data_IF_973368731124
#
_entry.id   IF_973368731124
#
_cell.length_a   1.000
_cell.length_b   1.000
_cell.length_c   1.000
_cell.angle_alpha   90.00
_cell.angle_beta   90.00
_cell.angle_gamma   90.00
#
_symmetry.space_group_name_H-M   'P 1'
#
loop_
_entity.id
_entity.type
_entity.pdbx_description
1 polymer ?
#
# COMPACT_ATOMS: atom_id res chain seq x y z
N UNK A 1 -9.70 10.19 -15.51
CA UNK A 1 -8.13 9.74 -15.41
C UNK A 1 -8.50 9.60 -13.82
N UNK A 2 -8.09 8.24 -12.99
CA UNK A 2 -8.60 8.04 -11.38
C UNK A 2 -7.88 9.02 -10.67
N UNK A 3 -7.91 9.52 -9.30
CA UNK A 3 -7.68 10.42 -8.85
C UNK A 3 -6.28 9.24 -7.89
N UNK A 4 -6.62 8.60 -8.03
CA UNK A 4 -4.95 7.57 -7.54
C UNK A 4 -4.41 7.88 -8.76
N UNK A 5 -4.53 7.70 -10.14
CA UNK A 5 -3.49 8.32 -10.77
C UNK A 5 -2.40 9.46 -10.40
N UNK A 6 -3.13 10.59 -10.71
CA UNK A 6 -2.96 11.61 -10.10
C UNK A 6 -1.98 11.66 -8.66
N UNK A 7 -2.31 11.25 -8.00
CA UNK A 7 -1.77 11.37 -6.65
C UNK A 7 -0.23 10.26 -7.08
N UNK A 8 -0.14 9.18 -7.63
CA UNK A 8 1.25 9.22 -8.22
C UNK A 8 1.51 9.91 -9.17
N UNK A 9 1.27 10.66 -10.18
CA UNK A 9 2.04 11.34 -10.82
C UNK A 9 2.79 13.17 -10.05
N UNK A 10 1.73 12.87 -9.34
CA UNK A 10 2.67 13.71 -7.73
C UNK A 10 3.36 12.81 -6.74
N UNK A 11 3.79 11.93 -7.07
CA UNK A 11 4.86 11.24 -6.05
C UNK A 11 4.40 10.61 -5.10
N UNK A 12 2.65 10.62 -4.86
CA UNK A 12 2.22 10.38 -3.38
C UNK A 12 2.15 9.04 -3.85
N UNK A 13 1.91 7.87 -2.75
CA UNK A 13 2.60 6.38 -2.27
C UNK A 13 0.25 6.15 -2.31
N UNK A 14 -0.14 5.20 -3.30
CA UNK A 14 -1.32 4.98 -3.14
C UNK A 14 -1.92 3.43 -3.35
N UNK A 15 -2.93 2.79 -2.69
CA UNK A 15 -3.43 1.32 -2.38
C UNK A 15 -4.32 0.76 -3.86
N UNK A 16 -3.49 0.23 -4.39
CA UNK A 16 -4.64 -0.32 -5.48
C UNK A 16 -4.98 -2.13 -5.04
N UNK A 17 -5.94 -2.76 -5.80
CA UNK A 17 -6.61 -4.07 -5.45
C UNK A 17 -6.47 -5.10 -6.46
N UNK A 18 -5.87 -6.04 -6.20
CA UNK A 18 -5.79 -7.06 -7.22
C UNK A 18 -6.79 -8.10 -7.56
N UNK A 19 -8.43 -7.38 -6.91
CA UNK A 19 -9.58 -8.52 -6.86
C UNK A 19 -9.55 -8.28 -8.45
N UNK A 20 -10.36 -9.46 -8.97
CA UNK A 20 -10.90 -9.67 -10.22
C UNK A 20 -12.55 -9.83 -9.98
N UNK A 21 -13.23 -8.87 -11.02
CA UNK A 21 -14.97 -8.60 -10.87
C UNK A 21 -15.14 -8.74 -12.53
N UNK A 22 -16.14 -10.57 -13.00
CA UNK A 22 -15.77 -10.65 -13.74
C UNK A 22 -14.44 -11.05 -14.80
N UNK A 23 -13.52 -11.70 -14.23
CA UNK A 23 -12.17 -12.22 -14.40
C UNK A 23 -10.97 -10.58 -14.83
N UNK A 24 -11.54 -10.02 -14.75
CA UNK A 24 -10.69 -8.24 -15.01
C UNK A 24 -10.90 -7.22 -13.44
N UNK A 25 -9.09 -7.25 -13.76
CA UNK A 25 -8.53 -6.24 -12.02
C UNK A 25 -9.26 -5.47 -12.57
N UNK A 26 -10.14 -4.95 -10.70
CA UNK A 26 -10.69 -4.06 -10.24
C UNK A 26 -10.35 -2.60 -11.05
N UNK A 27 -8.32 -2.79 -10.19
CA UNK A 27 -7.92 -1.48 -10.55
C UNK A 27 -7.09 -1.66 -11.88
N UNK A 28 -7.64 -1.94 -12.79
CA UNK A 28 -6.47 -2.71 -14.41
C UNK A 28 -6.18 -1.66 -14.93
N UNK A 29 -6.56 -0.25 -15.17
CA UNK A 29 -5.88 0.80 -16.05
C UNK A 29 -4.66 1.30 -14.97
N UNK A 30 -5.30 1.62 -13.38
CA UNK A 30 -4.27 1.82 -12.39
C UNK A 30 -3.10 0.99 -12.18
N UNK A 31 -3.00 -0.36 -12.35
CA UNK A 31 -2.07 -1.43 -12.46
C UNK A 31 -1.29 -1.09 -13.55
N UNK A 32 -1.58 -1.53 -14.74
CA UNK A 32 -1.59 -1.10 -16.08
C UNK A 32 -0.33 0.29 -15.83
N UNK A 33 -0.85 1.17 -15.56
CA UNK A 33 -0.59 2.79 -15.63
C UNK A 33 1.58 2.71 -15.00
N UNK A 34 0.92 1.74 -13.03
CA UNK A 34 2.23 1.90 -12.61
C UNK A 34 3.51 0.68 -13.11
N UNK A 35 2.43 -0.66 -13.48
CA UNK A 35 3.45 -1.36 -13.70
C UNK A 35 4.61 -1.04 -15.04
N UNK A 36 3.75 -0.21 -16.33
CA UNK A 36 4.87 0.49 -17.31
C UNK A 36 5.97 1.41 -16.23
N UNK A 37 5.29 1.82 -15.40
CA UNK A 37 6.39 2.75 -14.53
C UNK A 37 7.56 1.98 -13.69
N UNK A 38 7.35 0.84 -13.45
CA UNK A 38 8.30 0.01 -12.25
C UNK A 38 7.16 0.72 -11.12
N UNK A 39 6.26 1.37 -10.76
CA UNK A 39 5.99 1.62 -9.49
C UNK A 39 5.36 0.82 -9.00
N UNK A 40 4.96 -0.34 -9.05
CA UNK A 40 4.25 -1.66 -8.35
C UNK A 40 5.27 -2.19 -7.07
N UNK A 41 4.33 -2.18 -5.73
CA UNK A 41 4.86 -2.99 -4.83
C UNK A 41 3.66 -3.55 -4.55
N UNK A 42 3.87 -5.51 -4.43
CA UNK A 42 3.41 -6.36 -3.71
C UNK A 42 3.17 -5.97 -2.04
N UNK A 43 2.16 -6.36 -1.39
CA UNK A 43 2.49 -5.97 0.02
C UNK A 43 1.10 -6.68 0.74
N UNK A 44 0.83 -7.75 -0.14
CA UNK A 44 0.16 -9.14 0.76
C UNK A 44 1.19 -10.08 1.36
N UNK A 45 0.90 -11.02 2.14
CA UNK A 45 1.18 -11.73 3.31
C UNK A 45 2.16 -13.04 2.49
N UNK A 46 2.77 -12.80 2.02
CA UNK A 46 3.99 -13.24 0.93
C UNK A 46 4.90 -12.57 1.25
N UNK A 47 4.86 -11.07 1.41
CA UNK A 47 6.21 -10.30 1.37
C UNK A 47 6.82 -9.28 2.94
N UNK A 48 7.46 -8.65 3.22
CA UNK A 48 7.40 -8.16 3.89
C UNK A 48 6.49 -7.07 4.79
N UNK A 49 5.74 -6.31 3.66
CA UNK A 49 4.86 -5.57 4.09
C UNK A 49 3.53 -6.35 4.36
N UNK A 50 3.04 -7.32 4.58
CA UNK A 50 2.33 -8.40 4.28
C UNK A 50 1.79 -8.33 6.20
N UNK A 51 0.22 -8.04 5.96
CA UNK A 51 0.25 -8.36 7.08
C UNK A 51 -0.42 -9.44 8.18
N UNK A 52 0.52 -9.75 8.92
CA UNK A 52 1.23 -10.91 10.01
C UNK A 52 0.20 -11.70 10.54
N UNK A 53 -1.15 -10.48 10.94
CA UNK A 53 -1.93 -10.99 11.68
C UNK A 53 -3.73 -11.44 10.69
N UNK A 54 -3.84 -12.69 10.96
CA UNK A 54 -4.92 -13.05 10.02
C UNK A 54 -6.34 -12.59 10.35
N UNK A 55 -7.15 -11.96 9.28
CA UNK A 55 -8.53 -11.70 9.38
C UNK A 55 -9.18 -13.05 9.36
N UNK A 56 -9.90 -13.31 10.19
CA UNK A 56 -10.65 -14.84 10.30
C UNK A 56 -12.37 -14.39 9.72
N UNK A 57 -12.54 -13.40 10.00
CA UNK A 57 -14.09 -12.49 9.60
C UNK A 57 -14.23 -11.91 8.92
N UNK A 58 -14.63 -10.76 8.48
CA UNK A 58 -14.40 -9.29 7.98
C UNK A 58 -15.03 -8.61 9.62
N UNK A 59 -15.44 -8.43 10.35
CA UNK A 59 -15.46 -7.63 11.66
C UNK A 59 -14.56 -7.71 12.18
N UNK A 60 -13.36 -8.65 12.04
CA UNK A 60 -12.19 -8.14 12.57
C UNK A 60 -11.35 -7.92 11.59
N UNK A 61 -11.98 -6.91 10.86
CA UNK A 61 -10.90 -6.25 9.96
C UNK A 61 -10.50 -4.88 10.51
N UNK A 62 -10.92 -4.18 10.87
CA UNK A 62 -10.50 -2.84 12.08
C UNK A 62 -9.05 -3.46 12.77
N UNK A 63 -9.43 -4.66 13.67
CA UNK A 63 -8.50 -5.05 14.36
C UNK A 63 -7.52 -5.49 13.76
N UNK A 64 -7.47 -6.15 12.99
CA UNK A 64 -6.34 -6.82 12.35
C UNK A 64 -5.15 -5.69 11.58
N UNK A 65 -5.78 -4.34 11.49
CA UNK A 65 -5.65 -3.38 10.53
C UNK A 65 -4.69 -2.47 11.47
N UNK A 66 -5.33 -2.06 12.96
CA UNK A 66 -4.99 -0.95 14.04
C UNK A 66 -3.77 -2.02 14.74
N UNK A 67 -3.61 -3.57 14.35
CA UNK A 67 -2.99 -4.19 14.99
C UNK A 67 -1.62 -3.80 13.89
N UNK A 68 -1.83 -4.13 13.09
CA UNK A 68 -0.89 -3.60 11.54
C UNK A 68 -0.33 -2.55 11.65
N UNK A 69 -0.97 -1.67 12.03
CA UNK A 69 -0.45 -0.11 12.51
C UNK A 69 0.55 -0.01 13.76
N UNK A 70 -0.02 -0.59 14.89
CA UNK A 70 1.20 -0.76 15.80
C UNK A 70 2.60 -1.73 15.51
N UNK A 71 2.17 -3.02 14.96
CA UNK A 71 3.25 -3.81 14.48
C UNK A 71 4.09 -2.78 13.37
N UNK A 72 4.18 -1.92 12.68
CA UNK A 72 4.91 -1.45 11.78
C UNK A 72 5.48 -0.17 12.20
N UNK A 73 5.12 0.48 13.33
CA UNK A 73 5.59 1.93 14.14
C UNK A 73 6.49 0.98 15.31
N UNK A 74 6.40 -0.31 15.77
CA UNK A 74 6.99 -0.77 16.40
C UNK A 74 8.26 -1.72 15.87
N UNK A 75 8.37 -1.67 14.62
CA UNK A 75 9.55 -3.10 13.69
C UNK A 75 9.95 -1.77 13.16
N UNK A 76 11.33 -1.50 13.77
CA UNK A 76 12.60 -0.25 13.44
C UNK A 76 12.92 -0.98 11.83
N UNK A 77 13.45 -1.81 11.51
CA UNK A 77 13.47 -2.51 10.27
C UNK A 77 12.70 -2.46 9.24
N UNK A 78 11.44 -2.63 9.41
CA UNK A 78 10.23 -2.20 8.30
C UNK A 78 10.25 -0.33 7.89
N UNK A 79 10.10 -0.18 9.49
CA UNK A 79 10.05 1.93 9.56
C UNK A 79 11.28 2.13 8.49
N UNK A 80 12.24 2.03 8.76
CA UNK A 80 13.63 2.50 8.17
C UNK A 80 12.94 2.35 6.78
N UNK A 81 12.58 0.92 6.03
CA UNK A 81 12.40 0.86 4.35
C UNK A 81 11.10 1.52 4.37
N UNK A 82 10.28 2.14 5.10
CA UNK A 82 9.07 3.25 4.39
C UNK A 82 9.14 3.70 3.63
N UNK A 83 10.29 4.95 3.71
CA UNK A 83 10.84 5.90 2.37
C UNK A 83 9.92 5.01 1.12
N UNK A 84 11.19 3.91 0.83
CA UNK A 84 11.18 2.94 -0.36
C UNK A 84 9.97 3.00 -1.05
N UNK A 85 8.90 3.10 -0.44
CA UNK A 85 7.58 2.86 -0.60
C UNK A 85 6.85 4.08 -1.14
N UNK A 86 7.36 5.63 -1.28
CA UNK A 86 7.04 6.88 -1.60
C UNK A 86 6.48 6.45 -3.27
N UNK A 87 5.60 6.92 -3.47
CA UNK A 87 5.29 7.06 -5.09
C UNK A 87 5.49 5.76 -5.85
N UNK A 88 4.56 4.78 -4.88
CA UNK A 88 4.21 3.87 -5.33
C UNK A 88 2.71 2.98 -5.41
N UNK A 89 2.91 2.25 -6.02
CA UNK A 89 1.29 1.34 -5.84
C UNK A 89 1.39 0.47 -5.19
N UNK A 90 0.77 0.61 -3.84
CA UNK A 90 0.91 -0.89 -3.60
C UNK A 90 -0.57 -1.92 -3.33
N UNK A 91 -0.31 -2.83 -3.71
CA UNK A 91 -1.01 -3.93 -4.20
C UNK A 91 -1.36 -4.92 -2.82
N UNK A 92 -2.34 -4.71 -2.87
CA UNK A 92 -3.25 -5.75 -1.94
C UNK A 92 -4.77 -6.37 -2.39
N UNK A 93 -5.13 -7.57 -1.67
CA UNK A 93 -6.55 -7.89 -2.14
C UNK A 93 -7.65 -7.35 -0.76
N UNK A 94 -7.12 -6.76 -0.15
CA UNK A 94 -8.24 -6.01 0.75
C UNK A 94 -9.01 -5.01 0.40
N UNK A 95 -8.26 -4.08 -0.13
CA UNK A 95 -9.08 -2.85 -0.83
C UNK A 95 -9.79 -3.01 -1.91
N UNK A 96 -11.00 -2.30 -1.65
CA UNK A 96 -11.15 -1.19 -1.41
C UNK A 96 -11.73 -0.62 -0.12
N UNK A 97 -11.84 -1.43 0.70
CA UNK A 97 -12.15 -1.71 2.19
C UNK A 97 -11.09 -1.48 2.60
N UNK A 98 -11.04 -1.08 4.02
CA UNK A 98 -9.69 -0.65 5.25
C UNK A 98 -8.57 -1.80 5.26
N UNK A 99 -7.68 -1.60 4.73
CA UNK A 99 -6.62 -2.27 4.64
C UNK A 99 -5.25 -1.88 4.91
N UNK A 100 -4.28 -2.61 5.55
CA UNK A 100 -2.92 -2.53 6.46
C UNK A 100 -1.95 -1.79 5.06
N UNK A 101 -2.45 -1.69 4.04
CA UNK A 101 -1.57 -0.93 2.86
C UNK A 101 -2.07 0.88 3.41
N UNK A 102 -3.26 1.12 3.98
CA UNK A 102 -3.37 2.25 4.09
C UNK A 102 -2.48 3.01 5.04
N UNK A 103 -2.27 2.38 6.04
CA UNK A 103 -1.25 2.59 7.02
C UNK A 103 0.20 3.01 6.52
N UNK A 104 0.31 1.69 5.77
CA UNK A 104 2.21 1.95 4.74
C UNK A 104 2.12 3.28 4.01
N UNK A 105 1.13 3.58 2.93
CA UNK A 105 0.81 4.87 1.77
C UNK A 105 0.69 5.89 3.29
N UNK A 106 0.59 6.09 4.33
CA UNK A 106 -0.16 7.41 4.67
C UNK A 106 1.57 7.43 6.01
N UNK A 107 2.32 6.27 5.88
CA UNK A 107 3.75 6.63 6.22
C UNK A 107 4.41 7.30 5.78
N UNK A 108 4.62 6.34 4.57
CA UNK A 108 5.40 6.84 3.32
C UNK A 108 5.12 8.21 2.73
N UNK A 109 3.68 8.63 3.05
CA UNK A 109 3.42 9.92 2.44
C UNK A 109 3.89 11.22 3.42
N UNK A 110 4.11 10.74 4.58
CA UNK A 110 4.81 11.78 5.59
C UNK A 110 5.85 12.01 5.62
N UNK A 111 6.73 11.00 5.19
CA UNK A 111 8.10 11.20 4.84
C UNK A 111 8.08 12.05 3.36
N UNK A 112 8.38 13.62 3.87
CA UNK A 112 8.78 14.25 2.96
C UNK A 112 10.03 13.91 2.23
N UNK A 113 10.30 13.98 1.15
CA UNK A 113 11.72 13.92 0.66
C UNK A 113 13.04 14.09 1.49
N UNK A 114 13.85 13.90 1.98
CA UNK A 114 14.81 14.55 2.23
C UNK A 114 15.81 15.40 1.14
N UNK A 115 15.62 16.18 1.22
CA UNK A 115 16.16 17.20 -0.08
C UNK A 115 17.78 16.47 0.06
N UNK A 116 18.18 16.28 -1.22
CA UNK A 116 19.67 16.20 -0.79
C UNK A 116 20.46 16.77 -0.35
N UNK A 117 21.11 15.78 0.13
CA UNK A 117 22.42 16.28 1.16
C UNK A 117 23.08 17.14 0.45
N UNK A 118 23.23 18.26 0.17
CA UNK A 118 24.21 19.27 -0.48
C UNK A 118 25.71 19.18 0.11
#
# INVERSE_FOLDING_TARGET
>A
MSERRRMLDQGLTVVGTMRKVGGILVDHDLIAYAQERGLIVRIDRQTDWGNPFRMTSEANRDLVCDRYESYIRANPDLLERIPSLKGKLLLCWCHPRRCHGDTLAALANETSPAAPAA
#
